data_IF_821868546329
#
_entry.id   IF_821868546329
#
_cell.length_a   1.000
_cell.length_b   1.000
_cell.length_c   1.000
_cell.angle_alpha   90.00
_cell.angle_beta   90.00
_cell.angle_gamma   90.00
#
_symmetry.space_group_name_H-M   'P 1'
#
loop_
_entity.id
_entity.type
_entity.pdbx_description
1 polymer ?
#
# COMPACT_ATOMS: atom_id res chain seq x y z
N UNK A 1 -2.12 15.47 -19.42
CA UNK A 1 -1.56 14.30 -19.40
C UNK A 1 -1.47 13.74 -18.18
N UNK A 2 -1.88 12.29 -17.92
CA UNK A 2 -1.95 11.89 -16.57
C UNK A 2 -0.43 11.89 -15.41
N UNK A 3 0.12 11.33 -16.10
CA UNK A 3 1.56 11.10 -15.95
C UNK A 3 2.47 12.44 -15.49
N UNK A 4 2.06 13.30 -16.10
CA UNK A 4 2.57 15.03 -15.56
C UNK A 4 1.39 15.31 -14.16
N UNK A 5 0.35 14.94 -14.48
CA UNK A 5 -0.29 15.11 -13.27
C UNK A 5 0.51 14.42 -11.99
N UNK A 6 0.62 13.22 -11.49
CA UNK A 6 0.63 12.80 -11.04
C UNK A 6 2.28 12.95 -10.46
N UNK A 7 2.82 13.30 -11.15
CA UNK A 7 4.32 13.62 -11.18
C UNK A 7 4.24 15.31 -10.60
N UNK A 8 3.58 15.87 -10.74
CA UNK A 8 3.29 17.33 -10.48
C UNK A 8 2.58 17.50 -9.20
N UNK A 9 2.17 16.52 -8.76
CA UNK A 9 1.43 16.19 -7.27
C UNK A 9 2.18 15.62 -6.25
N UNK A 10 3.39 14.66 -6.65
CA UNK A 10 4.21 14.40 -5.68
C UNK A 10 5.16 15.59 -5.53
N UNK A 11 5.87 16.00 -6.50
CA UNK A 11 6.72 17.57 -6.22
C UNK A 11 6.55 18.32 -5.07
N UNK A 12 4.80 18.58 -5.44
CA UNK A 12 4.16 19.29 -4.04
C UNK A 12 4.47 18.92 -2.49
N UNK A 13 4.46 17.70 -2.69
CA UNK A 13 4.00 16.82 -1.51
C UNK A 13 5.76 16.65 -1.30
N UNK A 14 6.58 16.25 -1.63
CA UNK A 14 7.70 15.28 -1.41
C UNK A 14 8.46 16.31 0.02
N UNK A 15 8.20 17.14 0.70
CA UNK A 15 8.23 17.69 1.73
C UNK A 15 8.04 16.62 3.25
N UNK A 16 6.63 15.98 3.00
CA UNK A 16 5.80 14.63 3.31
C UNK A 16 7.17 13.71 3.75
N UNK A 17 7.96 13.89 2.72
CA UNK A 17 9.02 12.71 2.44
C UNK A 17 10.22 12.63 2.99
N UNK A 18 10.47 14.15 3.70
CA UNK A 18 12.34 14.56 3.93
C UNK A 18 11.99 14.33 5.28
N UNK A 19 12.24 12.78 6.00
CA UNK A 19 12.30 12.83 7.58
C UNK A 19 13.13 11.31 6.87
N UNK A 20 14.26 11.16 8.39
CA UNK A 20 14.85 9.71 8.57
C UNK A 20 13.80 8.85 8.45
N UNK A 21 14.19 7.59 8.13
CA UNK A 21 13.61 6.37 7.88
C UNK A 21 14.16 5.15 8.21
N UNK A 22 13.91 4.71 9.45
CA UNK A 22 14.35 3.61 9.89
C UNK A 22 13.39 2.30 8.42
N UNK A 23 14.70 1.31 7.91
CA UNK A 23 14.71 0.93 7.30
C UNK A 23 13.79 -0.73 7.39
N UNK A 24 13.00 -0.97 7.25
CA UNK A 24 12.57 -2.08 8.06
C UNK A 24 11.98 -3.37 6.62
N UNK A 25 12.32 -4.62 7.21
CA UNK A 25 12.14 -6.01 5.77
C UNK A 25 10.21 -5.68 5.93
N UNK A 26 10.05 -5.14 4.91
CA UNK A 26 8.48 -5.35 4.37
C UNK A 26 7.81 -6.62 3.34
N UNK A 27 6.86 -7.30 3.71
CA UNK A 27 6.42 -8.33 2.97
C UNK A 27 5.58 -7.82 1.72
N UNK A 28 5.19 -7.15 1.50
CA UNK A 28 4.15 -6.18 0.32
C UNK A 28 2.89 -6.94 -0.24
N UNK A 29 2.63 -8.00 0.42
CA UNK A 29 1.50 -8.84 0.44
C UNK A 29 0.94 -9.35 0.91
N UNK A 30 0.67 -9.03 2.30
CA UNK A 30 0.00 -9.39 3.89
C UNK A 30 -1.63 -9.29 3.60
N UNK A 31 -2.14 -10.33 2.86
CA UNK A 31 -3.40 -10.60 2.84
C UNK A 31 -4.02 -12.38 3.14
N UNK A 32 -5.31 -12.16 3.30
CA UNK A 32 -5.63 -13.67 3.52
C UNK A 32 -5.00 -14.95 3.35
N UNK A 33 -4.50 -15.31 1.89
CA UNK A 33 -4.30 -16.04 1.75
C UNK A 33 -3.04 -16.37 1.20
N UNK A 34 -2.06 -15.28 2.08
CA UNK A 34 -0.66 -15.75 2.69
C UNK A 34 -0.17 -15.77 4.05
N UNK A 35 -1.41 -15.53 4.78
CA UNK A 35 -1.10 -15.99 6.00
C UNK A 35 -1.50 -17.64 6.37
N UNK A 36 -0.77 -18.17 7.21
CA UNK A 36 -1.03 -19.68 7.47
C UNK A 36 -1.69 -19.68 8.82
N UNK A 37 -2.92 -20.50 8.93
CA UNK A 37 -3.38 -20.63 10.69
C UNK A 37 -3.90 -22.08 10.57
N UNK A 38 -3.45 -22.55 11.75
CA UNK A 38 -3.48 -24.15 11.91
C UNK A 38 -5.32 -24.34 12.14
N UNK A 39 -5.38 -25.29 12.94
CA UNK A 39 -7.29 -25.73 12.64
C UNK A 39 -7.81 -25.33 13.96
N UNK A 40 -6.97 -24.37 15.08
CA UNK A 40 -6.84 -23.44 16.09
C UNK A 40 -7.15 -21.81 16.10
N UNK A 41 -7.22 -21.23 14.82
CA UNK A 41 -7.25 -20.34 14.63
C UNK A 41 -6.06 -19.41 14.63
N UNK A 42 -4.86 -20.23 14.97
CA UNK A 42 -3.81 -19.38 15.87
C UNK A 42 -2.68 -19.49 13.79
N UNK A 43 -2.14 -18.50 13.85
CA UNK A 43 -0.88 -17.91 12.84
C UNK A 43 0.17 -18.27 12.99
N UNK A 44 0.42 -19.77 12.20
CA UNK A 44 1.63 -20.41 12.05
C UNK A 44 2.84 -19.71 10.75
N UNK A 45 2.22 -18.99 9.90
CA UNK A 45 3.24 -18.34 9.15
C UNK A 45 2.91 -17.21 8.49
N UNK A 46 3.54 -16.43 7.23
CA UNK A 46 3.60 -15.96 6.15
C UNK A 46 3.82 -16.41 4.97
N UNK A 47 3.73 -16.63 4.12
CA UNK A 47 4.33 -17.13 2.82
C UNK A 47 4.31 -16.24 1.64
N UNK A 48 4.95 -16.38 0.21
CA UNK A 48 4.74 -15.59 -0.71
C UNK A 48 5.77 -14.32 -0.29
N UNK A 49 6.84 -14.00 -0.10
CA UNK A 49 8.18 -13.19 -0.15
C UNK A 49 8.47 -12.30 -1.44
N UNK A 50 7.84 -12.87 -2.76
CA UNK A 50 8.55 -12.12 -3.84
C UNK A 50 8.39 -10.89 -4.30
N UNK A 51 7.67 -10.52 -3.30
CA UNK A 51 7.29 -8.53 -3.08
C UNK A 51 8.44 -7.86 -2.13
N UNK A 52 8.89 -8.96 -1.54
CA UNK A 52 9.33 -8.16 -0.25
C UNK A 52 10.62 -7.17 -0.57
N UNK A 53 10.68 -6.47 0.25
CA UNK A 53 11.96 -5.23 0.07
C UNK A 53 11.92 -4.67 1.64
N UNK A 54 13.37 -3.88 1.50
CA UNK A 54 13.52 -3.46 2.91
C UNK A 54 13.34 -1.16 2.33
N UNK A 55 12.35 -1.15 3.25
CA UNK A 55 12.02 0.56 3.26
C UNK A 55 11.32 0.67 4.43
N UNK A 56 10.32 1.77 4.22
CA UNK A 56 9.54 2.50 5.27
C UNK A 56 8.25 1.93 5.39
N UNK A 57 8.53 1.36 6.66
CA UNK A 57 6.85 1.06 7.54
C UNK A 57 5.74 0.71 7.13
N UNK A 58 5.88 2.60 6.63
CA UNK A 58 4.17 2.87 5.97
C UNK A 58 3.74 2.43 4.85
N UNK A 59 4.76 1.96 3.76
CA UNK A 59 4.70 1.16 2.70
C UNK A 59 3.77 0.23 2.73
N UNK A 60 3.85 -0.86 4.34
CA UNK A 60 3.78 -2.11 4.50
C UNK A 60 1.89 -1.50 4.89
N UNK A 61 2.13 -0.50 5.79
CA UNK A 61 0.62 -0.41 6.36
C UNK A 61 -0.42 0.31 5.39
N UNK A 62 0.16 0.94 4.05
CA UNK A 62 -0.66 1.11 2.81
C UNK A 62 -1.14 -0.10 2.68
N UNK A 63 -0.58 -1.02 2.27
CA UNK A 63 -0.75 -2.53 1.65
C UNK A 63 -1.46 -2.89 2.35
N UNK A 64 -1.75 -3.33 4.06
CA UNK A 64 -2.28 -3.52 5.17
C UNK A 64 -4.08 -3.19 4.94
N UNK A 65 -4.10 -1.77 4.87
CA UNK A 65 -5.36 -1.06 4.55
C UNK A 65 -5.99 -1.44 3.12
N UNK A 66 -4.77 -1.54 2.04
CA UNK A 66 -5.68 -2.16 1.05
C UNK A 66 -6.32 -3.55 0.53
N UNK A 67 -5.12 -4.16 1.41
CA UNK A 67 -5.87 -5.84 1.89
C UNK A 67 -6.99 -6.43 2.86
N UNK A 68 -7.01 -4.93 3.66
CA UNK A 68 -8.36 -5.24 4.59
C UNK A 68 -7.75 -6.30 5.60
N UNK A 69 -6.67 -5.40 6.05
CA UNK A 69 -5.92 -6.63 7.34
C UNK A 69 -5.67 -5.50 8.45
N UNK A 70 -5.99 -3.92 7.76
CA UNK A 70 -5.83 -2.67 8.69
C UNK A 70 -6.55 -2.80 10.05
N UNK A 71 -7.17 -4.06 10.51
CA UNK A 71 -8.38 -4.15 11.52
C UNK A 71 -7.33 -3.58 12.99
N UNK A 72 -8.56 -3.28 13.80
CA UNK A 72 -7.97 -3.38 15.97
C UNK A 72 -7.41 -4.58 16.43
N UNK A 73 -7.68 -5.34 15.98
CA UNK A 73 -7.00 -6.59 16.04
C UNK A 73 -5.66 -6.91 16.03
N UNK A 74 -5.47 -6.34 14.69
CA UNK A 74 -3.97 -6.73 14.21
C UNK A 74 -3.43 -5.41 14.82
N UNK A 75 -3.68 -4.20 15.12
CA UNK A 75 -2.89 -3.41 15.58
C UNK A 75 -2.50 -3.46 16.93
N UNK A 76 -3.64 -4.03 17.52
CA UNK A 76 -3.28 -4.27 19.37
C UNK A 76 -2.21 -5.80 19.20
N UNK A 77 -2.33 -6.70 18.41
CA UNK A 77 -1.25 -7.55 18.21
C UNK A 77 -0.14 -7.07 17.41
N UNK A 78 0.49 -6.13 16.81
CA UNK A 78 1.45 -5.27 16.44
C UNK A 78 2.21 -4.57 17.37
N UNK A 79 1.73 -4.13 18.53
CA UNK A 79 1.83 -3.61 19.52
C UNK A 79 2.65 -2.07 19.91
N UNK A 80 2.77 -1.30 18.52
CA UNK A 80 3.11 0.02 18.44
C UNK A 80 1.93 0.35 17.59
N UNK A 81 1.31 1.76 18.10
CA UNK A 81 0.93 2.66 17.66
C UNK A 81 1.38 3.09 16.16
N UNK A 82 0.38 3.41 15.30
CA UNK A 82 0.81 3.74 13.47
C UNK A 82 0.73 5.62 13.65
N UNK A 83 1.28 5.88 13.31
CA UNK A 83 1.77 7.70 13.20
C UNK A 83 0.60 7.99 12.56
N UNK A 84 -0.26 8.81 12.88
CA UNK A 84 -1.51 9.20 12.26
C UNK A 84 -1.18 10.75 12.02
N UNK A 85 -0.22 11.46 12.48
CA UNK A 85 -0.14 12.62 11.78
C UNK A 85 -0.43 12.95 10.38
N UNK A 86 -0.43 14.09 10.04
CA UNK A 86 -1.20 15.09 8.61
C UNK A 86 -0.04 13.84 7.89
N UNK A 87 1.19 14.24 8.15
CA UNK A 87 1.96 14.28 6.85
C UNK A 87 2.32 12.54 6.87
N UNK A 88 2.45 11.64 7.84
CA UNK A 88 2.01 9.90 7.59
C UNK A 88 1.10 9.63 6.93
N UNK A 89 -0.28 10.51 7.26
CA UNK A 89 -1.52 9.96 6.04
C UNK A 89 -1.26 10.28 4.78
N UNK A 90 -0.74 11.53 4.54
CA UNK A 90 -0.35 11.56 3.13
C UNK A 90 0.63 10.68 2.60
N UNK A 91 1.81 10.64 3.18
CA UNK A 91 2.64 9.30 2.85
C UNK A 91 1.81 8.13 2.19
N UNK A 92 1.04 7.55 2.94
CA UNK A 92 0.53 6.38 3.20
C UNK A 92 -0.49 6.50 1.80
N UNK A 93 -0.97 7.43 1.45
CA UNK A 93 -1.81 7.69 0.66
C UNK A 93 -1.05 7.91 -0.88
N UNK A 94 -0.14 8.09 -0.72
CA UNK A 94 1.32 8.17 -2.07
C UNK A 94 1.34 6.70 -2.35
N UNK A 95 2.17 5.83 -1.11
CA UNK A 95 2.72 4.34 -1.28
C UNK A 95 0.81 3.29 -1.80
N UNK A 96 -0.19 4.28 -1.47
CA UNK A 96 -1.72 3.50 -1.77
C UNK A 96 -1.53 3.30 -3.02
N UNK A 97 -1.68 4.75 -3.43
CA UNK A 97 -1.52 5.46 -4.53
C UNK A 97 -0.47 4.35 -5.64
N UNK A 98 0.91 4.39 -5.76
CA UNK A 98 1.62 3.30 -6.52
C UNK A 98 0.94 1.98 -6.12
N UNK A 99 0.36 1.45 -5.33
CA UNK A 99 0.29 0.02 -5.13
C UNK A 99 -1.02 -0.05 -6.39
N UNK A 100 -1.63 0.72 -6.19
CA UNK A 100 -3.25 1.03 -6.90
C UNK A 100 -2.62 1.00 -8.26
N UNK A 101 -1.62 1.88 -8.84
CA UNK A 101 -1.33 2.21 -10.35
C UNK A 101 -0.38 0.91 -10.71
N UNK A 102 -0.19 -0.01 -10.07
CA UNK A 102 0.49 -1.19 -10.48
C UNK A 102 -0.51 -2.03 -11.12
N UNK A 103 -1.75 -2.49 -10.36
CA UNK A 103 -2.43 -2.82 -10.85
C UNK A 103 -3.28 -2.57 -12.41
N UNK A 104 -3.21 -1.45 -12.92
CA UNK A 104 -3.55 -0.58 -14.00
C UNK A 104 -2.36 -1.80 -14.99
N UNK A 105 -1.08 -1.66 -14.51
CA UNK A 105 -0.67 -2.52 -15.77
C UNK A 105 -0.83 -4.15 -15.43
N UNK A 106 -0.65 -4.46 -14.50
CA UNK A 106 -1.06 -6.09 -14.59
C UNK A 106 -2.48 -6.44 -14.98
N UNK A 107 -3.32 -5.59 -14.58
CA UNK A 107 -4.64 -5.67 -15.43
C UNK A 107 -4.69 -5.63 -17.14
N UNK A 108 -4.18 -4.54 -17.15
CA UNK A 108 -4.26 -4.25 -18.64
C UNK A 108 -3.33 -4.97 -19.55
N UNK A 109 -2.07 -5.47 -18.97
CA UNK A 109 -0.85 -6.08 -19.90
C UNK A 109 -0.92 -7.37 -19.47
N UNK A 110 -0.68 -7.85 -18.14
CA UNK A 110 -0.69 -9.15 -17.75
C UNK A 110 -1.78 -10.05 -18.33
N UNK A 111 -2.86 -9.70 -17.44
CA UNK A 111 -4.54 -10.59 -17.65
C UNK A 111 -4.91 -9.93 -18.62
N UNK A 112 -4.74 -8.92 -19.54
CA UNK A 112 -5.77 -8.86 -20.42
C UNK A 112 -7.17 -8.35 -19.96
N UNK A 113 -7.28 -7.17 -19.23
CA UNK A 113 -8.65 -7.23 -18.37
C UNK A 113 -8.57 -5.79 -18.36
N UNK A 114 -9.18 -4.90 -19.89
CA UNK A 114 -8.74 -3.29 -19.76
C UNK A 114 -10.14 -2.76 -18.81
N UNK A 115 -11.08 -3.79 -18.78
CA UNK A 115 -12.54 -2.86 -17.72
C UNK A 115 -11.98 -2.93 -16.49
N UNK A 116 -11.41 -3.99 -15.73
CA UNK A 116 -10.90 -3.72 -15.04
C UNK A 116 -9.34 -2.70 -14.64
N UNK A 117 -8.72 -2.81 -15.33
CA UNK A 117 -7.79 -1.68 -15.53
C UNK A 117 -7.83 -0.58 -15.39
N UNK A 118 -9.49 -0.17 -16.02
CA UNK A 118 -9.97 1.11 -15.72
C UNK A 118 -10.51 1.44 -15.03
N UNK A 119 -10.85 0.11 -13.93
CA UNK A 119 -11.36 0.67 -12.66
C UNK A 119 -10.23 0.96 -11.50
N UNK A 120 -8.88 0.43 -11.44
CA UNK A 120 -7.77 0.98 -11.40
C UNK A 120 -7.94 2.34 -11.51
N UNK A 121 -7.64 2.40 -12.80
CA UNK A 121 -7.14 4.01 -13.00
C UNK A 121 -8.17 5.27 -12.30
N UNK A 122 -9.02 4.91 -12.55
CA UNK A 122 -10.03 5.36 -12.02
C UNK A 122 -10.25 5.85 -10.32
N UNK A 123 -9.77 4.12 -9.53
CA UNK A 123 -9.23 4.81 -7.81
C UNK A 123 -7.74 5.07 -8.09
N UNK A 124 -6.48 5.36 -9.09
CA UNK A 124 -5.98 6.15 -8.84
C UNK A 124 -6.07 7.19 -8.95
N UNK A 125 -6.91 8.12 -9.67
CA UNK A 125 -7.43 9.53 -9.87
C UNK A 125 -8.12 10.14 -8.77
N UNK A 126 -9.05 9.19 -8.35
CA UNK A 126 -9.58 9.51 -6.61
C UNK A 126 -8.77 9.83 -5.42
N UNK A 127 -7.87 8.78 -5.94
CA UNK A 127 -6.66 8.96 -4.55
C UNK A 127 -6.12 10.08 -4.92
N UNK A 128 -5.20 10.71 -6.20
CA UNK A 128 -4.83 11.88 -6.49
C UNK A 128 -5.05 12.68 -5.83
N UNK A 129 -6.80 13.43 -6.21
CA UNK A 129 -7.82 14.85 -5.65
C UNK A 129 -7.65 14.20 -4.20
N UNK A 130 -7.67 13.31 -3.46
CA UNK A 130 -7.70 13.59 -2.14
C UNK A 130 -6.51 14.09 -1.25
N UNK A 131 -5.36 14.13 -2.37
CA UNK A 131 -4.23 14.49 -2.31
C UNK A 131 -3.60 15.94 -2.71
N UNK A 132 -4.63 17.00 -3.69
CA UNK A 132 -4.23 17.93 -4.46
C UNK A 132 -4.47 18.93 -3.68
#
# INVERSE_FOLDING_TARGET
DEAKYFRELLDRNMRHFDRPVVSSLLHMDVWSQNILIDQQGNVTGLVDFDRALWGDVEIEFAVLDYCGISEPAFWRGYGDARDESPSAIIRRQFYLLYEVQKYIFIRRVRRNRPGEAEQYRQQSLNLAQSLA
#
